data_IF_679940946232
#
_entry.id   IF_679940946232
#
_cell.length_a   1.000
_cell.length_b   1.000
_cell.length_c   1.000
_cell.angle_alpha   90.00
_cell.angle_beta   90.00
_cell.angle_gamma   90.00
#
_symmetry.space_group_name_H-M   'P 1'
#
loop_
_entity.id
_entity.type
_entity.pdbx_description
1 polymer ?
#
# COMPACT_ATOMS: atom_id res chain seq x y z
N UNK A 1 -13.95 -6.30 0.83
CA UNK A 1 -14.03 -6.87 2.40
C UNK A 1 -12.65 -6.80 2.68
N UNK A 2 -12.31 -6.03 3.61
CA UNK A 2 -10.80 -6.10 4.56
C UNK A 2 -10.46 -7.50 5.06
N UNK A 3 -9.16 -7.80 4.30
CA UNK A 3 -8.24 -8.74 4.44
C UNK A 3 -6.94 -8.27 4.76
N UNK A 4 -6.97 -8.16 6.16
CA UNK A 4 -5.39 -7.97 7.25
C UNK A 4 -4.87 -9.25 7.68
N UNK A 5 -3.87 -9.42 6.81
CA UNK A 5 -3.08 -10.56 7.41
C UNK A 5 -1.99 -10.21 8.73
N UNK A 6 -1.71 -10.48 9.54
CA UNK A 6 -0.87 -10.18 10.24
C UNK A 6 0.35 -11.48 10.81
N UNK A 7 1.57 -11.12 10.24
CA UNK A 7 2.67 -12.48 10.07
C UNK A 7 3.73 -11.80 11.75
N UNK A 8 3.71 -12.95 12.54
CA UNK A 8 5.28 -12.75 13.03
C UNK A 8 6.52 -13.09 13.03
N UNK A 9 7.20 -12.48 12.67
CA UNK A 9 8.73 -13.22 11.81
C UNK A 9 9.23 -14.31 13.26
N UNK A 10 9.66 -15.61 12.55
CA UNK A 10 9.51 -16.48 13.39
C UNK A 10 11.46 -16.79 13.05
N UNK A 11 12.25 -16.61 13.68
CA UNK A 11 13.90 -16.82 13.86
C UNK A 11 14.18 -18.50 13.87
N UNK A 12 14.94 -18.17 12.48
CA UNK A 12 16.58 -19.69 12.97
C UNK A 12 16.75 -20.03 11.19
N UNK A 13 17.87 -20.62 11.73
CA UNK A 13 19.01 -20.74 10.47
C UNK A 13 18.84 -21.77 9.31
N UNK A 14 19.17 -21.94 8.27
CA UNK A 14 20.42 -23.41 7.61
C UNK A 14 19.84 -24.89 7.72
N UNK A 15 19.46 -25.40 6.62
CA UNK A 15 20.29 -26.51 6.05
C UNK A 15 19.99 -26.69 4.45
N UNK A 16 21.51 -27.12 4.11
CA UNK A 16 21.74 -27.49 2.54
C UNK A 16 21.75 -28.70 2.38
N UNK A 17 21.18 -28.69 1.44
CA UNK A 17 22.03 -30.26 0.47
C UNK A 17 20.96 -30.65 -0.80
N UNK A 18 20.89 -31.14 -2.23
CA UNK A 18 22.02 -31.24 -2.96
C UNK A 18 21.07 -31.41 -4.44
N UNK A 19 21.88 -31.06 -5.30
CA UNK A 19 21.63 -30.72 -6.49
C UNK A 19 22.09 -32.26 -7.70
N UNK A 20 20.70 -32.60 -8.43
CA UNK A 20 20.69 -33.12 -9.41
C UNK A 20 19.48 -33.07 -10.18
N UNK A 21 19.91 -33.14 -11.64
CA UNK A 21 18.96 -33.37 -12.52
C UNK A 21 17.78 -32.28 -13.02
N UNK A 22 18.21 -31.77 -14.45
CA UNK A 22 17.44 -30.98 -15.10
C UNK A 22 16.71 -31.37 -15.81
N UNK A 23 15.24 -30.49 -15.42
CA UNK A 23 13.86 -30.67 -16.34
C UNK A 23 14.01 -28.86 -16.73
N UNK A 24 14.00 -28.98 -17.93
CA UNK A 24 13.76 -27.62 -18.08
C UNK A 24 12.24 -27.25 -18.64
N UNK A 25 11.47 -27.15 -17.77
CA UNK A 25 10.14 -26.87 -17.86
C UNK A 25 10.35 -25.06 -18.07
N UNK A 26 9.75 -24.40 -18.57
CA UNK A 26 9.46 -23.26 -18.56
C UNK A 26 8.11 -22.94 -17.29
N UNK A 27 8.45 -21.91 -16.72
CA UNK A 27 7.63 -21.34 -15.73
C UNK A 27 6.22 -20.74 -16.31
N UNK A 28 5.39 -21.34 -17.00
CA UNK A 28 4.35 -20.51 -16.69
C UNK A 28 3.71 -19.96 -15.86
N UNK A 29 4.28 -18.70 -15.12
CA UNK A 29 4.10 -17.93 -14.39
C UNK A 29 2.40 -17.75 -14.43
N UNK A 30 1.57 -18.23 -13.86
CA UNK A 30 0.00 -17.66 -13.43
C UNK A 30 0.21 -16.61 -13.12
N UNK A 31 -0.09 -15.43 -13.02
CA UNK A 31 0.09 -13.82 -13.13
C UNK A 31 -1.99 -14.37 -13.04
N UNK A 32 -2.27 -13.77 -11.34
CA UNK A 32 -3.85 -14.05 -10.75
C UNK A 32 -4.39 -12.83 -11.56
N UNK A 33 -3.53 -12.27 -12.33
CA UNK A 33 -3.80 -10.33 -12.45
C UNK A 33 -4.88 -10.40 -14.08
N UNK A 34 -6.31 -9.82 -13.94
CA UNK A 34 -7.42 -10.11 -14.86
C UNK A 34 -6.76 -8.09 -16.35
N UNK A 35 -6.37 -8.63 -17.23
CA UNK A 35 -5.71 -8.02 -17.94
C UNK A 35 -6.99 -6.83 -18.20
N UNK A 36 -8.22 -6.95 -17.96
CA UNK A 36 -9.34 -6.45 -18.75
C UNK A 36 -9.77 -4.73 -17.61
N UNK A 37 -9.52 -5.16 -16.12
CA UNK A 37 -9.42 -4.50 -15.39
C UNK A 37 -8.23 -3.45 -15.27
N UNK A 38 -7.16 -3.85 -15.84
CA UNK A 38 -5.75 -3.08 -15.69
C UNK A 38 -5.95 -1.96 -16.37
N UNK A 39 -6.80 -1.88 -17.84
CA UNK A 39 -7.35 -1.18 -19.06
C UNK A 39 -7.87 0.60 -18.10
N UNK A 40 -8.90 -0.21 -17.60
CA UNK A 40 -9.93 0.53 -16.87
C UNK A 40 -8.93 1.32 -16.00
N UNK A 41 -8.05 1.02 -14.84
CA UNK A 41 -7.81 1.60 -13.72
C UNK A 41 -6.64 2.44 -14.59
N UNK A 42 -6.06 2.27 -15.40
CA UNK A 42 -5.01 2.80 -16.42
C UNK A 42 -5.65 4.54 -16.64
N UNK A 43 -6.75 4.35 -17.61
CA UNK A 43 -7.52 5.50 -17.85
C UNK A 43 -7.62 6.54 -17.03
N UNK A 44 -7.94 5.65 -15.42
CA UNK A 44 -7.97 7.02 -14.50
C UNK A 44 -6.76 7.39 -13.52
N UNK A 45 -5.84 6.64 -13.76
CA UNK A 45 -5.06 6.46 -12.62
C UNK A 45 -4.71 8.17 -12.88
N UNK A 46 -4.96 9.23 -13.47
CA UNK A 46 -4.25 11.23 -13.05
C UNK A 46 -5.35 11.32 -12.59
N UNK A 47 -6.45 10.72 -12.13
CA UNK A 47 -8.04 11.44 -11.91
C UNK A 47 -8.04 10.97 -10.57
N UNK A 48 -6.81 9.53 -9.84
CA UNK A 48 -7.07 9.08 -8.78
C UNK A 48 -7.04 9.76 -7.47
N UNK A 49 -6.48 10.84 -7.62
CA UNK A 49 -6.81 11.97 -6.19
C UNK A 49 -7.69 13.05 -6.21
N UNK A 50 -8.05 13.09 -7.77
CA UNK A 50 -9.32 14.10 -7.69
C UNK A 50 -10.40 13.52 -6.47
N UNK A 51 -10.21 14.28 -5.54
CA UNK A 51 -11.54 14.05 -4.15
C UNK A 51 -13.14 13.96 -4.43
N UNK A 52 -13.42 14.82 -5.21
CA UNK A 52 -14.71 14.86 -6.53
C UNK A 52 -14.50 13.56 -7.68
N UNK A 53 -13.56 13.19 -7.99
CA UNK A 53 -13.51 12.12 -9.11
C UNK A 53 -13.98 10.77 -8.80
N UNK A 54 -13.78 10.08 -9.97
CA UNK A 54 -14.08 8.74 -9.73
C UNK A 54 -13.84 7.79 -8.77
N UNK A 55 -12.89 8.02 -8.08
CA UNK A 55 -11.98 7.28 -6.70
C UNK A 55 -13.02 8.21 -5.53
N UNK A 56 -13.61 9.04 -5.42
CA UNK A 56 -14.33 9.57 -4.34
C UNK A 56 -14.98 8.81 -2.96
N UNK A 57 -15.36 7.45 -3.60
CA UNK A 57 -16.07 6.78 -2.82
C UNK A 57 -14.85 5.94 -2.04
N UNK A 58 -13.65 5.70 -2.47
CA UNK A 58 -12.47 5.64 -1.44
C UNK A 58 -11.79 6.50 -1.06
N UNK A 59 -11.65 7.46 -1.24
CA UNK A 59 -11.54 8.76 -0.28
C UNK A 59 -12.46 9.00 0.76
N UNK A 60 -13.65 8.65 0.68
CA UNK A 60 -14.63 9.00 1.66
C UNK A 60 -14.80 7.49 2.49
N UNK A 61 -14.43 6.95 2.15
CA UNK A 61 -13.74 5.58 3.05
C UNK A 61 -12.47 5.22 3.92
N UNK A 62 -11.62 6.00 3.72
CA UNK A 62 -10.39 6.15 4.17
C UNK A 62 -9.82 5.83 5.23
N UNK A 63 -10.98 7.01 5.80
CA UNK A 63 -10.54 7.74 7.53
C UNK A 63 -11.03 5.97 8.04
N UNK A 64 -12.12 5.95 7.76
CA UNK A 64 -12.74 4.68 8.59
C UNK A 64 -11.29 3.60 8.32
N UNK A 65 -10.83 3.23 7.30
CA UNK A 65 -10.06 1.94 6.97
C UNK A 65 -9.07 2.18 7.83
N UNK A 66 -8.47 3.44 7.24
CA UNK A 66 -6.78 3.73 8.52
C UNK A 66 -7.08 3.44 9.73
N UNK A 67 -7.96 3.86 10.31
CA UNK A 67 -8.57 3.66 11.99
C UNK A 67 -8.53 2.38 12.09
N UNK A 68 -9.02 1.49 11.65
CA UNK A 68 -9.48 0.25 11.65
C UNK A 68 -7.75 -0.72 11.64
N UNK A 69 -7.28 -0.45 10.57
CA UNK A 69 -6.30 -0.54 9.83
C UNK A 69 -4.84 -0.50 11.11
N UNK A 70 -5.24 0.89 11.83
CA UNK A 70 -4.05 1.25 13.19
C UNK A 70 -4.50 0.55 13.77
N UNK A 71 -5.88 0.43 14.40
CA UNK A 71 -5.87 -0.06 15.75
C UNK A 71 -5.85 -1.49 15.90
N UNK A 72 -5.99 -2.42 14.66
CA UNK A 72 -5.80 -3.75 14.49
C UNK A 72 -4.43 -3.35 15.29
N UNK A 73 -3.34 -3.42 14.27
CA UNK A 73 -2.07 -3.28 13.79
C UNK A 73 -1.38 -2.50 15.68
N UNK A 74 -1.97 -1.82 15.93
CA UNK A 74 -1.94 -1.77 17.82
C UNK A 74 -2.21 -2.61 18.71
N UNK A 75 -3.36 -3.25 18.74
CA UNK A 75 -3.66 -4.62 19.22
C UNK A 75 -2.82 -5.92 19.05
N UNK A 76 -2.89 -5.86 18.23
CA UNK A 76 -1.71 -7.15 17.39
C UNK A 76 -0.77 -7.17 18.09
N UNK A 77 0.27 -6.07 18.00
CA UNK A 77 1.35 -5.82 18.22
C UNK A 77 1.61 -5.38 20.20
N UNK A 78 0.20 -5.48 20.94
CA UNK A 78 -0.07 -4.86 22.11
C UNK A 78 0.66 -3.78 22.43
N UNK A 79 0.43 -2.60 21.70
CA UNK A 79 0.57 -1.11 21.61
C UNK A 79 -0.64 -0.41 21.78
N UNK A 80 -1.74 -1.10 22.01
CA UNK A 80 -2.89 -0.26 22.10
C UNK A 80 -3.08 0.69 23.18
N UNK A 81 -2.29 0.90 24.52
CA UNK A 81 -2.01 2.08 25.31
C UNK A 81 -0.99 3.14 24.73
N UNK A 82 -0.66 2.73 24.11
CA UNK A 82 0.36 4.00 22.95
C UNK A 82 -0.34 5.44 22.61
N UNK A 83 -1.98 5.06 22.07
CA UNK A 83 -2.43 6.22 21.44
C UNK A 83 -3.63 6.12 21.77
N UNK A 84 -4.25 7.41 22.21
CA UNK A 84 -5.42 7.73 22.45
C UNK A 84 -6.66 7.69 21.82
N UNK A 85 -7.92 6.98 21.37
CA UNK A 85 -8.72 7.18 20.39
C UNK A 85 -8.92 8.20 19.35
N UNK A 86 -8.97 9.39 20.76
CA UNK A 86 -9.16 10.82 20.11
C UNK A 86 -7.92 11.24 18.91
N UNK A 87 -6.21 10.59 19.89
CA UNK A 87 -5.38 11.36 19.06
C UNK A 87 -5.13 10.68 17.74
N UNK A 88 -5.97 9.51 17.96
CA UNK A 88 -6.05 8.68 15.67
C UNK A 88 -7.01 9.44 15.17
N UNK A 89 -8.02 10.13 15.86
CA UNK A 89 -8.92 11.40 15.04
C UNK A 89 -8.21 12.33 14.62
N UNK A 90 -7.57 12.91 16.00
CA UNK A 90 -6.93 14.27 15.08
C UNK A 90 -6.01 13.90 13.89
N UNK A 91 -5.76 12.83 14.27
CA UNK A 91 -3.79 12.49 13.18
C UNK A 91 -4.65 12.02 12.20
N UNK A 92 -5.91 11.58 11.67
CA UNK A 92 -6.20 11.24 10.49
C UNK A 92 -6.77 12.67 9.74
N UNK A 93 -7.83 13.65 10.88
CA UNK A 93 -8.05 15.11 10.72
C UNK A 93 -6.92 15.78 9.87
N UNK A 94 -5.57 15.88 10.61
CA UNK A 94 -4.42 16.38 10.04
C UNK A 94 -3.82 16.10 8.73
N UNK A 95 -3.86 14.51 8.33
CA UNK A 95 -3.66 14.37 7.12
C UNK A 95 -4.75 14.65 6.32
N UNK A 96 -6.35 14.53 6.57
CA UNK A 96 -7.47 14.99 5.56
C UNK A 96 -7.35 16.43 4.98
N UNK A 97 -6.62 17.54 5.91
CA UNK A 97 -6.43 18.77 6.07
C UNK A 97 -5.46 19.00 4.71
N UNK A 98 -4.29 18.12 4.96
CA UNK A 98 -3.14 18.64 3.75
C UNK A 98 -3.41 18.08 2.26
N UNK A 99 -4.43 16.67 2.73
CA UNK A 99 -4.48 16.10 1.25
C UNK A 99 -5.67 17.16 0.43
N UNK A 100 -6.45 18.17 1.33
CA UNK A 100 -6.93 19.39 0.93
C UNK A 100 -6.56 20.09 0.25
N UNK A 101 -5.68 20.72 0.75
CA UNK A 101 -4.06 21.37 0.51
C UNK A 101 -3.83 21.00 -0.87
N UNK A 102 -3.23 20.02 -0.84
CA UNK A 102 -2.66 19.56 -2.05
C UNK A 102 -3.28 19.25 -3.10
N UNK A 103 -4.79 19.04 -3.14
CA UNK A 103 -5.88 19.37 -4.18
C UNK A 103 -6.33 20.53 -4.21
N UNK A 104 -6.43 21.68 -3.73
CA UNK A 104 -6.44 22.77 -3.97
C UNK A 104 -4.95 23.63 -4.52
N UNK A 105 -3.86 23.42 -4.76
CA UNK A 105 -2.67 23.67 -5.21
C UNK A 105 -2.87 22.86 -6.86
N UNK A 106 -3.41 22.18 -7.41
CA UNK A 106 -3.62 21.92 -8.29
C UNK A 106 -2.37 20.84 -9.43
N UNK A 107 -1.98 19.73 -8.02
CA UNK A 107 -1.24 18.92 -8.49
C UNK A 107 -1.36 18.67 -10.44
N UNK A 108 -0.44 18.92 -11.04
CA UNK A 108 -0.46 18.15 -12.02
C UNK A 108 0.13 16.70 -12.29
N UNK A 109 -0.60 15.85 -12.13
CA UNK A 109 -0.01 14.38 -11.91
C UNK A 109 0.83 13.12 -13.21
N UNK A 110 0.20 14.15 -14.46
CA UNK A 110 1.63 13.76 -15.49
C UNK A 110 2.63 15.19 -15.40
N UNK A 111 3.30 15.41 -14.69
CA UNK A 111 4.47 15.68 -14.68
C UNK A 111 5.69 14.74 -14.19
N UNK A 112 6.49 14.97 -14.47
CA UNK A 112 8.26 14.30 -14.44
C UNK A 112 7.79 15.23 -12.29
N UNK A 113 8.75 13.13 -11.78
CA UNK A 113 8.69 13.70 -10.07
C UNK A 113 9.51 14.95 -9.79
N UNK A 114 10.43 15.04 -10.79
CA UNK A 114 11.70 16.34 -10.59
C UNK A 114 11.01 17.86 -10.39
N UNK A 115 9.59 17.41 -11.34
CA UNK A 115 9.23 19.18 -11.52
C UNK A 115 8.12 19.25 -10.73
N UNK A 116 7.70 18.43 -9.31
CA UNK A 116 6.86 18.38 -8.64
C UNK A 116 7.55 19.28 -7.47
N UNK A 117 6.81 20.11 -6.64
CA UNK A 117 7.15 20.24 -5.39
C UNK A 117 7.39 19.74 -4.27
N UNK A 118 8.70 19.46 -3.39
CA UNK A 118 8.46 18.70 -2.31
C UNK A 118 6.98 19.17 -1.08
N UNK A 119 6.00 18.01 -0.86
CA UNK A 119 5.24 19.04 0.70
C UNK A 119 6.41 18.93 1.80
N UNK A 120 5.44 19.16 2.71
CA UNK A 120 6.37 19.35 3.75
C UNK A 120 5.53 18.62 4.79
N UNK A 121 4.50 17.11 4.24
CA UNK A 121 3.83 16.95 5.79
C UNK A 121 4.65 15.66 5.99
N UNK A 122 4.84 15.52 7.79
CA UNK A 122 5.90 14.57 7.83
C UNK A 122 5.01 13.61 9.28
N UNK A 123 5.52 12.22 8.99
CA UNK A 123 4.96 11.77 10.08
C UNK A 123 5.01 12.19 11.75
N UNK A 124 4.08 12.58 12.39
CA UNK A 124 4.18 13.01 13.92
C UNK A 124 5.41 12.25 14.53
N UNK A 125 6.00 13.24 15.67
CA UNK A 125 6.91 12.03 16.54
C UNK A 125 6.39 11.25 17.39
N UNK A 126 4.79 11.12 17.53
CA UNK A 126 4.15 10.52 18.74
C UNK A 126 3.19 9.10 17.50
N UNK A 127 3.83 8.91 15.64
CA UNK A 127 3.56 8.57 14.95
C UNK A 127 2.72 6.85 15.66
N UNK A 128 2.02 6.55 15.55
CA UNK A 128 1.49 4.87 15.58
C UNK A 128 1.53 3.66 15.32
N UNK A 129 2.49 4.18 13.82
CA UNK A 129 2.76 3.04 13.71
C UNK A 129 4.54 3.02 13.08
N UNK A 130 5.05 4.06 13.98
CA UNK A 130 6.51 4.21 13.72
C UNK A 130 7.09 2.53 14.16
N UNK A 131 8.19 2.17 13.32
CA UNK A 131 8.98 0.80 13.08
C UNK A 131 8.30 -0.50 12.58
N UNK A 132 7.01 0.24 12.21
CA UNK A 132 6.61 -1.11 11.02
C UNK A 132 7.02 -1.40 10.06
N UNK A 133 6.92 -2.32 9.66
CA UNK A 133 6.85 -2.39 8.07
C UNK A 133 5.75 -2.93 7.51
N UNK A 134 4.96 -2.33 6.41
CA UNK A 134 3.88 -2.34 5.98
C UNK A 134 3.26 -2.58 4.61
N UNK A 135 3.14 -3.82 3.96
CA UNK A 135 2.80 -3.35 2.51
C UNK A 135 1.24 -3.20 2.57
N UNK A 136 1.11 -2.81 1.16
CA UNK A 136 -0.39 -2.23 0.79
C UNK A 136 -0.40 -2.63 -0.80
N UNK A 137 -1.23 -4.23 -0.67
CA UNK A 137 -1.24 -4.97 -1.72
C UNK A 137 -2.66 -4.19 -3.08
N UNK A 138 -2.18 -4.15 -3.94
CA UNK A 138 -2.93 -3.31 -4.97
C UNK A 138 -3.51 -1.87 -4.88
N UNK A 139 -2.64 -1.16 -4.14
CA UNK A 139 -2.37 -0.52 -3.59
C UNK A 139 -3.13 0.65 -4.39
N UNK A 140 -3.04 0.80 -5.61
CA UNK A 140 -3.13 1.83 -6.88
C UNK A 140 -1.97 2.96 -7.21
N UNK A 141 -2.91 4.48 -6.63
CA UNK A 141 -2.03 5.51 -6.40
C UNK A 141 -2.25 6.14 -5.29
N UNK A 142 -2.25 4.74 -4.07
CA UNK A 142 -1.76 4.90 -2.56
C UNK A 142 -2.39 5.67 -1.55
N UNK A 143 -3.82 5.56 -2.08
CA UNK A 143 -4.66 6.32 -0.74
C UNK A 143 -4.58 5.72 0.51
N UNK A 144 -4.43 4.63 0.75
CA UNK A 144 -4.10 4.05 2.19
C UNK A 144 -2.69 4.04 2.58
N UNK A 145 -1.66 3.63 1.54
CA UNK A 145 -0.63 3.33 1.74
C UNK A 145 0.33 4.70 2.21
N UNK A 146 -0.47 6.01 1.44
CA UNK A 146 0.52 7.29 2.34
C UNK A 146 -0.23 7.73 3.25
N UNK A 147 -1.36 7.31 3.54
CA UNK A 147 -1.67 7.47 5.14
C UNK A 147 -1.30 6.74 6.06
N UNK A 148 -0.59 5.66 5.54
CA UNK A 148 0.11 4.53 6.86
C UNK A 148 1.45 5.01 6.68
N UNK A 149 1.91 5.46 6.21
CA UNK A 149 3.71 6.30 5.67
C UNK A 149 3.43 7.84 6.96
N UNK A 150 2.16 8.73 6.80
CA UNK A 150 2.04 9.68 7.51
C UNK A 150 1.92 9.39 8.72
N UNK A 151 0.86 7.81 8.98
CA UNK A 151 0.98 7.15 10.79
C UNK A 151 2.55 6.67 11.30
N UNK A 152 3.61 6.62 10.28
CA UNK A 152 4.84 6.29 10.41
C UNK A 152 5.33 5.13 10.41
N UNK A 153 4.46 4.69 9.53
CA UNK A 153 4.36 3.00 8.73
C UNK A 153 6.09 3.40 7.95
N UNK A 154 6.87 2.19 7.64
CA UNK A 154 7.71 2.14 6.29
C UNK A 154 7.17 1.44 5.75
N UNK A 155 6.47 2.15 4.62
CA UNK A 155 5.50 1.29 3.72
C UNK A 155 5.82 0.99 2.43
N UNK A 156 5.68 0.20 1.45
CA UNK A 156 5.27 -0.43 0.15
C UNK A 156 3.79 -0.71 -0.31
N UNK A 157 4.03 0.32 -1.06
CA UNK A 157 2.53 -0.10 -2.03
C UNK A 157 3.13 -0.58 -3.04
N UNK A 158 2.20 -1.81 -3.15
CA UNK A 158 2.57 -2.83 -4.93
C UNK A 158 1.33 -2.46 -5.74
N UNK A 159 1.21 -2.48 -7.26
CA UNK A 159 0.10 -2.60 -7.78
C UNK A 159 0.71 -2.97 -9.40
N UNK A 160 -0.59 -4.27 -9.63
CA UNK A 160 -0.09 -4.61 -11.20
C UNK A 160 -0.40 -3.50 -12.28
N UNK A 161 -0.87 -2.48 -12.10
CA UNK A 161 -1.44 -1.73 -12.92
C UNK A 161 -0.57 -0.42 -13.16
N UNK A 162 0.27 -0.63 -14.54
CA UNK A 162 1.43 0.21 -14.85
C UNK A 162 1.78 1.53 -14.52
N UNK A 163 0.05 2.31 -15.10
CA UNK A 163 0.04 3.59 -14.62
C UNK A 163 0.01 3.73 -13.42
N UNK A 164 -0.63 3.18 -12.11
CA UNK A 164 -0.92 3.94 -11.14
C UNK A 164 0.75 3.99 -9.96
N UNK A 165 1.34 3.30 -9.74
CA UNK A 165 2.63 3.69 -8.90
C UNK A 165 3.24 4.65 -9.20
N UNK A 166 3.60 5.10 -10.90
CA UNK A 166 3.98 6.75 -11.15
C UNK A 166 3.18 7.82 -10.56
N UNK A 167 2.16 8.01 -10.59
CA UNK A 167 1.04 8.53 -10.05
C UNK A 167 1.39 9.16 -8.51
N UNK A 168 0.55 7.75 -8.15
CA UNK A 168 1.25 7.69 -6.81
C UNK A 168 2.77 8.19 -6.12
N UNK A 169 4.01 8.20 -6.52
CA UNK A 169 5.20 8.96 -6.69
C UNK A 169 4.85 10.48 -7.03
N UNK A 170 4.12 10.27 -7.69
CA UNK A 170 3.85 12.62 -7.67
C UNK A 170 3.22 12.94 -6.45
N UNK A 171 1.98 12.42 -6.36
CA UNK A 171 1.36 12.65 -5.02
C UNK A 171 2.19 12.47 -3.76
N UNK A 172 2.48 11.47 -3.33
CA UNK A 172 3.58 11.18 -2.35
C UNK A 172 4.72 12.54 -2.29
N UNK A 173 5.18 12.79 -3.23
CA UNK A 173 6.08 13.96 -3.03
C UNK A 173 5.39 15.35 -2.65
N UNK A 174 4.06 15.77 -3.86
CA UNK A 174 3.70 16.62 -3.08
C UNK A 174 2.97 16.33 -2.22
N UNK A 175 2.46 15.74 -1.48
CA UNK A 175 2.12 15.78 0.25
C UNK A 175 3.71 15.83 1.13
N UNK A 176 4.79 15.19 0.61
CA UNK A 176 5.78 15.26 1.38
C UNK A 176 6.93 14.38 1.60
N UNK A 177 5.55 13.17 1.71
CA UNK A 177 5.81 11.59 1.96
C UNK A 177 6.79 10.60 1.61
N UNK A 178 7.80 9.67 2.21
CA UNK A 178 8.82 8.80 1.49
C UNK A 178 7.97 7.52 2.04
N UNK A 179 7.58 6.75 0.79
CA UNK A 179 7.57 5.49 0.39
C UNK A 179 7.50 4.95 -0.68
N UNK A 180 7.59 3.40 -0.62
CA UNK A 180 7.98 2.64 -1.77
C UNK A 180 6.81 2.56 -2.62
N UNK A 181 6.98 2.87 -4.10
CA UNK A 181 5.89 2.39 -4.54
C UNK A 181 6.47 1.27 -5.77
N UNK A 182 5.87 -0.11 -6.27
CA UNK A 182 6.59 -1.03 -7.44
C UNK A 182 5.43 -1.31 -7.61
N UNK A 183 5.74 -1.25 -9.26
CA UNK A 183 4.51 -1.65 -10.30
C UNK A 183 5.41 -3.50 -10.29
N UNK A 184 4.15 -4.24 -9.73
CA UNK A 184 4.73 -5.64 -9.77
C UNK A 184 3.49 -6.61 -9.58
N UNK A 185 3.48 -7.87 -9.08
CA UNK A 185 2.23 -8.40 -8.39
C UNK A 185 2.71 -8.92 -6.94
N UNK A 186 1.95 -9.66 -6.17
CA UNK A 186 2.26 -10.54 -4.73
C UNK A 186 3.13 -11.68 -5.24
N UNK A 187 3.11 -12.25 -6.22
CA UNK A 187 4.30 -13.09 -6.55
C UNK A 187 5.68 -12.88 -6.82
N UNK A 188 6.07 -11.87 -6.94
CA UNK A 188 7.32 -10.68 -7.37
C UNK A 188 7.77 -10.69 -6.37
N UNK A 189 6.59 -10.61 -5.21
CA UNK A 189 7.12 -10.16 -3.85
C UNK A 189 7.77 -11.39 -2.86
N UNK A 190 7.25 -12.61 -3.24
CA UNK A 190 6.94 -13.64 -2.59
C UNK A 190 8.42 -14.44 -3.13
N UNK A 191 8.92 -13.75 -4.74
CA UNK A 191 10.04 -14.76 -5.02
C UNK A 191 11.37 -13.56 -5.14
N UNK A 192 10.97 -12.56 -4.53
CA UNK A 192 11.82 -11.84 -4.11
C UNK A 192 12.19 -12.02 -2.54
N UNK A 193 11.15 -12.55 -1.40
CA UNK A 193 11.43 -13.48 -0.09
C UNK A 193 10.94 -11.98 0.84
N UNK A 194 10.47 -10.80 0.15
CA UNK A 194 10.02 -9.81 0.75
C UNK A 194 8.92 -10.36 2.13
N UNK A 195 9.09 -9.59 3.01
CA UNK A 195 8.09 -9.86 4.14
C UNK A 195 7.93 -8.53 5.13
N UNK A 196 6.42 -8.35 5.92
CA UNK A 196 6.21 -6.97 6.33
C UNK A 196 5.76 -7.52 7.17
N UNK A 197 5.70 -6.68 8.53
CA UNK A 197 4.87 -6.79 9.75
C UNK A 197 3.01 -7.14 9.63
N UNK A 198 2.80 -6.06 8.32
CA UNK A 198 1.42 -6.05 8.17
C UNK A 198 1.23 -5.93 6.94
N UNK A 199 0.36 -6.69 6.46
CA UNK A 199 -0.22 -6.55 4.90
C UNK A 199 -1.55 -6.60 4.91
N UNK A 200 -1.87 -5.17 4.16
CA UNK A 200 -3.22 -5.05 4.26
C UNK A 200 -3.50 -5.27 2.16
N UNK A 201 -5.09 -5.53 2.10
CA UNK A 201 -5.08 -6.12 0.67
C UNK A 201 -6.89 -5.26 0.69
N UNK A 202 -6.93 -4.63 0.20
CA UNK A 202 -8.42 -3.54 0.08
C UNK A 202 -9.16 -3.86 -1.14
N UNK A 203 -9.77 -3.90 -1.26
CA UNK A 203 -10.79 -4.11 -2.67
C UNK A 203 -9.96 -4.78 -4.02
N UNK A 204 -9.42 -5.44 -3.71
CA UNK A 204 -8.37 -6.50 -4.79
C UNK A 204 -9.12 -7.59 -5.19
N UNK A 205 -9.43 -8.39 -4.09
CA UNK A 205 -9.42 -9.97 -4.18
C UNK A 205 -10.61 -10.01 -5.45
N UNK A 206 -11.40 -9.63 -5.51
CA UNK A 206 -12.59 -9.45 -6.37
C UNK A 206 -11.92 -9.47 -7.54
N UNK A 207 -10.65 -9.37 -8.09
CA UNK A 207 -10.39 -8.78 -9.73
C UNK A 207 -9.09 -9.79 -9.26
N UNK A 208 -8.83 -10.24 -9.15
CA UNK A 208 -7.84 -11.68 -9.07
C UNK A 208 -8.58 -13.02 -9.53
N UNK A 209 -7.90 -13.64 -10.48
CA UNK A 209 -8.29 -15.07 -11.06
C UNK A 209 -8.43 -15.85 -10.78
N UNK A 210 -7.72 -16.08 -9.59
CA UNK A 210 -7.20 -17.04 -8.57
C UNK A 210 -6.89 -16.83 -7.47
N UNK A 211 -7.88 -16.77 -6.54
CA UNK A 211 -8.46 -16.34 -5.06
C UNK A 211 -7.56 -17.07 -4.26
N UNK A 212 -7.63 -18.50 -4.31
CA UNK A 212 -6.67 -19.40 -3.26
C UNK A 212 -5.53 -19.33 -3.29
N UNK A 213 -4.99 -19.01 -4.39
CA UNK A 213 -3.26 -18.57 -4.60
C UNK A 213 -2.76 -17.60 -4.54
N UNK A 214 -3.60 -16.51 -4.65
CA UNK A 214 -3.35 -14.85 -4.28
C UNK A 214 -3.65 -14.82 -2.82
N UNK A 215 -4.58 -16.07 -1.73
CA UNK A 215 -4.33 -15.56 -0.61
C UNK A 215 -3.04 -16.41 -0.09
N UNK A 216 -3.31 -17.42 -0.18
CA UNK A 216 -2.08 -17.92 -0.22
C UNK A 216 -0.22 -17.38 0.12
N UNK A 217 -0.58 -16.44 -1.32
CA UNK A 217 0.84 -15.75 -1.50
C UNK A 217 0.86 -14.52 0.11
N UNK A 218 -0.03 -13.94 0.41
CA UNK A 218 -0.29 -12.60 0.97
C UNK A 218 0.27 -13.62 2.72
N UNK A 219 0.29 -14.68 2.84
CA UNK A 219 0.52 -15.18 3.81
C UNK A 219 1.66 -16.20 3.99
N UNK A 220 2.78 -15.76 3.08
CA UNK A 220 4.40 -15.83 2.70
C UNK A 220 5.07 -15.13 2.93
#
# INVERSE_FOLDING_TARGET
MICATFQAKGNSAQQRTDMSAVHRSTPTTTSTVDDKDQATWSRVAREWWDLNGPMRPLHHMNPARVKYITQQTLHHFARQDTLSPSRLEDLCASYSSHLQQVQDAGIDYCAKLSQVAAGTLSPPSDAPLRGLTMLDVGCGAGIVAEHLAYLGADVVGVDSTPETPPVGRVHAKAMGLDLEYIHGTTDDLVAQHRQFDVVCCLEVVEHVTDVDHFVAGLAK
#
